data_IF_383923770174
#
_entry.id   IF_383923770174
#
_cell.length_a   1.000
_cell.length_b   1.000
_cell.length_c   1.000
_cell.angle_alpha   90.00
_cell.angle_beta   90.00
_cell.angle_gamma   90.00
#
_symmetry.space_group_name_H-M   'P 1'
#
loop_
_entity.id
_entity.type
_entity.pdbx_description
1 polymer ?
#
# COMPACT_ATOMS: atom_id res chain seq x y z
N UNK A 1 -18.20 39.88 23.90
CA UNK A 1 -18.23 38.86 22.74
C UNK A 1 -18.38 37.58 23.41
N UNK A 2 -19.19 36.57 22.89
CA UNK A 2 -19.17 35.07 22.37
C UNK A 2 -18.00 35.11 21.37
N UNK A 3 -16.99 34.24 21.31
CA UNK A 3 -16.83 33.88 19.91
C UNK A 3 -17.15 33.45 18.91
N UNK A 4 -17.34 34.07 17.35
CA UNK A 4 -17.88 33.85 16.63
C UNK A 4 -17.57 32.84 15.40
N UNK A 5 -17.70 31.46 15.09
CA UNK A 5 -17.47 30.09 15.01
C UNK A 5 -18.38 30.46 13.21
N UNK A 6 -17.80 30.11 12.18
CA UNK A 6 -18.02 29.76 10.74
C UNK A 6 -16.91 28.14 10.55
N UNK A 7 -18.05 27.13 9.88
CA UNK A 7 -17.35 26.09 9.86
C UNK A 7 -17.69 26.16 8.49
N UNK A 8 -16.94 25.47 7.78
CA UNK A 8 -17.16 24.85 5.91
C UNK A 8 -16.76 23.69 5.97
N UNK A 9 -17.11 23.05 4.94
CA UNK A 9 -16.70 21.85 4.29
C UNK A 9 -16.92 21.44 2.72
N UNK A 10 -15.74 21.28 2.02
CA UNK A 10 -15.95 20.82 0.85
C UNK A 10 -15.62 19.36 0.42
N UNK A 11 -17.19 18.72 0.37
CA UNK A 11 -16.89 17.20 -0.25
C UNK A 11 -16.87 16.72 -1.56
N UNK A 12 -16.30 15.84 -2.33
CA UNK A 12 -17.13 15.60 -3.46
C UNK A 12 -17.34 13.95 -3.49
N UNK A 13 -18.16 13.42 -4.35
CA UNK A 13 -18.36 12.15 -4.24
C UNK A 13 -17.24 11.28 -5.33
N UNK A 14 -16.81 11.88 -6.01
CA UNK A 14 -15.97 11.01 -7.01
C UNK A 14 -14.61 12.00 -6.91
N UNK A 15 -14.34 12.66 -5.91
CA UNK A 15 -13.13 13.88 -5.98
C UNK A 15 -12.35 13.78 -4.77
N UNK A 16 -11.30 14.71 -5.13
CA UNK A 16 -10.07 14.94 -4.26
C UNK A 16 -10.53 15.70 -2.92
N UNK A 17 -11.52 16.11 -2.92
CA UNK A 17 -11.77 17.19 -1.81
C UNK A 17 -12.59 16.55 -0.51
N UNK A 18 -11.70 16.70 0.42
CA UNK A 18 -12.93 16.13 2.11
C UNK A 18 -12.38 16.95 2.83
N UNK A 19 -12.45 17.80 3.05
CA UNK A 19 -11.50 19.33 3.69
C UNK A 19 -12.92 20.13 4.23
N UNK A 20 -12.66 20.49 5.76
CA UNK A 20 -13.02 21.81 6.46
C UNK A 20 -12.19 23.11 6.47
N UNK A 21 -12.85 24.19 6.47
CA UNK A 21 -12.57 24.88 6.84
C UNK A 21 -13.20 25.91 8.06
N UNK A 22 -12.27 26.65 9.02
CA UNK A 22 -13.42 26.68 10.20
C UNK A 22 -12.67 28.17 10.55
N UNK A 23 -13.24 28.64 11.12
CA UNK A 23 -12.77 30.70 11.19
C UNK A 23 -13.56 30.78 12.17
N UNK A 24 -12.79 30.87 13.47
CA UNK A 24 -13.35 31.72 14.31
C UNK A 24 -13.14 33.14 15.16
N UNK A 25 -13.85 33.91 15.31
CA UNK A 25 -13.49 35.20 15.73
C UNK A 25 -13.76 35.63 17.18
N UNK A 26 -12.55 35.99 18.02
CA UNK A 26 -12.65 36.15 19.30
C UNK A 26 -12.49 37.67 19.56
N UNK A 27 -13.31 38.69 19.60
CA UNK A 27 -12.96 39.98 20.06
C UNK A 27 -11.98 40.07 18.82
N UNK A 28 -10.83 40.25 19.10
CA UNK A 28 -9.41 40.97 18.15
C UNK A 28 -8.67 39.64 17.49
N UNK A 29 -8.83 38.55 18.08
CA UNK A 29 -7.96 37.40 17.24
C UNK A 29 -8.86 36.48 16.27
N UNK A 30 -8.11 35.81 15.15
CA UNK A 30 -8.83 35.25 13.97
C UNK A 30 -8.05 33.87 14.47
N UNK A 31 -8.73 32.74 14.83
CA UNK A 31 -8.38 31.33 14.33
C UNK A 31 -8.91 30.90 13.31
N UNK A 32 -7.98 30.55 12.20
CA UNK A 32 -8.53 29.58 11.26
C UNK A 32 -7.90 28.15 11.53
N UNK A 33 -9.12 27.18 11.72
CA UNK A 33 -8.85 25.34 11.30
C UNK A 33 -8.83 25.41 10.05
N UNK A 34 -7.74 24.14 10.08
CA UNK A 34 -8.33 23.63 8.51
C UNK A 34 -7.84 22.29 8.78
N UNK A 35 -8.23 21.18 7.58
CA UNK A 35 -8.00 20.03 7.52
C UNK A 35 -8.61 19.46 6.52
N UNK A 36 -8.41 17.90 7.13
CA UNK A 36 -9.67 16.13 6.66
C UNK A 36 -11.05 16.85 7.36
N UNK A 37 -12.06 16.32 6.84
CA UNK A 37 -13.14 16.34 7.76
C UNK A 37 -12.38 15.23 8.50
N UNK A 38 -12.78 15.74 9.93
CA UNK A 38 -12.68 13.87 10.91
C UNK A 38 -11.72 13.90 11.71
N UNK A 39 -10.51 14.73 11.14
CA UNK A 39 -9.19 14.97 12.14
C UNK A 39 -9.24 16.60 12.72
N UNK A 40 -8.49 16.93 13.84
CA UNK A 40 -7.90 18.04 14.22
C UNK A 40 -7.76 18.86 12.97
N UNK A 41 -6.83 18.78 12.28
CA UNK A 41 -6.93 19.83 10.78
C UNK A 41 -5.53 20.44 11.60
N UNK A 42 -4.91 21.80 11.13
CA UNK A 42 -4.39 23.02 11.29
C UNK A 42 -4.67 23.93 11.71
N UNK A 43 -4.56 24.43 13.12
CA UNK A 43 -4.48 25.68 13.37
C UNK A 43 -3.49 26.63 12.88
N UNK A 44 -4.15 28.02 12.55
CA UNK A 44 -3.47 29.31 12.23
C UNK A 44 -4.38 30.70 13.10
N UNK A 45 -3.24 31.06 13.71
CA UNK A 45 -3.93 32.36 14.66
C UNK A 45 -2.94 33.95 14.64
N UNK A 46 -4.05 34.57 13.78
CA UNK A 46 -3.33 36.42 13.63
C UNK A 46 -4.40 37.15 14.82
N UNK A 47 -3.26 37.73 15.10
CA UNK A 47 -4.46 39.36 16.13
C UNK A 47 -4.65 40.22 15.38
N UNK A 48 -5.47 40.96 15.59
CA UNK A 48 -5.35 42.39 14.79
C UNK A 48 -5.78 43.66 15.78
N UNK A 49 -6.21 44.94 15.08
CA UNK A 49 -5.72 46.10 16.11
C UNK A 49 -7.30 46.09 16.45
N UNK A 50 -8.36 45.94 16.30
CA UNK A 50 -9.47 45.95 16.03
C UNK A 50 -10.59 44.95 16.00
N UNK A 51 -11.59 44.47 16.48
CA UNK A 51 -12.77 43.50 16.40
C UNK A 51 -13.22 43.71 14.65
N UNK A 52 -13.46 44.11 14.28
CA UNK A 52 -13.99 45.15 13.04
C UNK A 52 -12.90 44.19 12.21
N UNK A 53 -11.66 44.61 12.35
CA UNK A 53 -10.71 44.47 11.37
C UNK A 53 -10.62 42.89 10.99
N UNK A 54 -10.86 42.19 12.77
CA UNK A 54 -10.59 40.50 12.62
C UNK A 54 -11.60 40.26 11.62
N UNK A 55 -13.33 40.71 12.01
CA UNK A 55 -14.59 39.93 11.07
C UNK A 55 -14.20 40.30 10.28
N UNK A 56 -13.54 41.84 9.28
CA UNK A 56 -13.47 41.83 8.09
C UNK A 56 -12.49 40.89 7.16
N UNK A 57 -11.49 40.73 7.98
CA UNK A 57 -10.33 39.80 7.31
C UNK A 57 -11.03 37.92 7.38
N UNK A 58 -11.51 38.04 8.60
CA UNK A 58 -12.57 36.44 8.58
C UNK A 58 -13.45 36.04 7.49
N UNK A 59 -14.43 37.35 7.25
CA UNK A 59 -15.34 37.28 5.90
C UNK A 59 -14.73 37.32 5.09
N UNK A 60 -13.42 37.88 4.30
CA UNK A 60 -12.83 37.57 3.07
C UNK A 60 -12.27 35.96 3.12
N UNK A 61 -11.64 35.52 4.48
CA UNK A 61 -10.97 34.10 4.34
C UNK A 61 -12.32 32.96 3.76
N UNK A 62 -13.79 33.16 4.21
CA UNK A 62 -14.93 32.46 4.53
C UNK A 62 -15.09 32.71 3.00
N UNK A 63 -15.33 33.93 2.02
CA UNK A 63 -15.43 34.18 0.89
C UNK A 63 -14.23 33.69 -0.16
N UNK A 64 -13.70 33.91 0.05
CA UNK A 64 -12.59 32.91 -0.77
C UNK A 64 -12.64 31.41 -0.57
N UNK A 65 -13.32 30.90 0.61
CA UNK A 65 -13.33 29.21 0.30
C UNK A 65 -14.48 28.91 -0.01
N UNK A 66 -15.91 30.01 0.13
CA UNK A 66 -17.33 29.45 -0.76
C UNK A 66 -17.14 29.94 -2.67
N UNK A 67 -15.91 30.40 -2.91
CA UNK A 67 -16.13 30.51 -4.28
C UNK A 67 -14.99 28.99 -5.04
N UNK A 68 -14.63 28.56 -3.76
CA UNK A 68 -13.86 27.38 -3.84
C UNK A 68 -14.93 26.18 -3.74
N UNK A 69 -15.74 26.48 -3.61
CA UNK A 69 -17.11 25.64 -3.23
C UNK A 69 -17.26 25.10 -2.30
N UNK A 70 -16.46 25.83 -1.16
CA UNK A 70 -17.09 25.39 0.18
C UNK A 70 -18.38 25.98 0.69
N UNK A 71 -18.69 24.56 1.03
CA UNK A 71 -20.15 24.84 1.78
C UNK A 71 -20.32 25.03 3.16
N UNK A 72 -21.38 25.45 4.01
CA UNK A 72 -21.85 25.79 5.34
C UNK A 72 -21.73 24.38 5.94
N UNK A 73 -21.36 23.86 7.12
CA UNK A 73 -21.83 22.74 7.33
C UNK A 73 -21.66 22.40 9.23
N UNK A 74 -22.26 21.49 9.32
CA UNK A 74 -21.81 21.31 11.12
C UNK A 74 -20.49 20.64 11.63
N UNK A 75 -19.82 20.98 12.04
CA UNK A 75 -18.64 19.80 12.97
C UNK A 75 -19.21 18.80 13.26
N UNK A 76 -18.72 17.47 12.72
CA UNK A 76 -18.88 16.01 12.82
C UNK A 76 -20.04 16.01 12.30
N UNK A 77 -20.96 16.31 11.54
CA UNK A 77 -22.19 16.06 11.19
C UNK A 77 -21.28 15.20 9.45
N UNK A 78 -20.59 15.44 8.90
CA UNK A 78 -19.89 14.16 7.97
C UNK A 78 -18.92 13.35 8.64
N UNK A 79 -18.81 12.10 8.12
CA UNK A 79 -17.97 11.41 8.84
C UNK A 79 -16.61 11.34 8.04
N UNK A 80 -15.25 10.77 9.07
CA UNK A 80 -14.05 10.80 8.18
C UNK A 80 -14.34 9.96 6.91
N UNK A 81 -13.36 10.16 5.64
CA UNK A 81 -13.65 9.04 4.38
C UNK A 81 -12.65 7.43 5.42
N UNK A 82 -13.75 6.50 5.23
CA UNK A 82 -13.12 5.31 5.77
C UNK A 82 -11.65 5.49 4.96
N UNK A 83 -10.64 5.14 5.70
CA UNK A 83 -9.55 4.37 5.37
C UNK A 83 -9.37 2.93 5.03
N UNK A 84 -8.88 2.47 3.99
CA UNK A 84 -8.91 1.46 3.99
C UNK A 84 -7.92 0.27 4.53
N UNK A 85 -8.22 -0.61 4.93
CA UNK A 85 -7.29 -1.46 6.10
C UNK A 85 -7.40 -2.84 4.83
N UNK A 86 -6.53 -3.21 5.17
CA UNK A 86 -6.40 -4.79 3.88
C UNK A 86 -6.42 -5.76 4.96
N UNK A 87 -7.78 -6.12 4.89
CA UNK A 87 -8.33 -7.58 6.02
C UNK A 87 -7.46 -8.68 5.47
N UNK A 88 -6.81 -9.23 6.29
CA UNK A 88 -6.22 -9.98 6.01
C UNK A 88 -6.22 -11.81 6.80
N UNK A 89 -6.73 -12.50 6.33
CA UNK A 89 -6.80 -13.95 6.59
C UNK A 89 -5.32 -14.52 6.47
N UNK A 90 -5.70 -15.24 7.63
CA UNK A 90 -4.38 -15.92 7.80
C UNK A 90 -4.55 -17.63 8.37
N UNK A 91 -4.06 -18.71 7.64
CA UNK A 91 -3.84 -19.75 7.85
C UNK A 91 -2.87 -20.23 8.81
N UNK A 92 -3.27 -21.10 9.91
CA UNK A 92 -1.42 -21.88 10.03
C UNK A 92 -0.43 -22.89 9.55
N UNK A 93 0.47 -22.31 9.35
CA UNK A 93 1.29 -23.29 8.75
C UNK A 93 1.20 -25.02 9.22
N UNK A 94 1.37 -25.98 8.61
CA UNK A 94 1.42 -27.00 8.94
C UNK A 94 3.41 -27.95 8.68
N UNK A 95 3.70 -26.88 8.08
CA UNK A 95 5.69 -27.26 7.91
C UNK A 95 6.01 -26.91 9.40
N UNK A 96 7.21 -27.18 9.08
CA UNK A 96 8.43 -27.22 10.60
C UNK A 96 8.29 -25.48 10.73
N UNK A 97 8.04 -25.19 12.26
CA UNK A 97 8.61 -24.02 12.53
C UNK A 97 10.20 -23.68 11.84
N UNK A 98 10.11 -22.10 11.81
CA UNK A 98 11.50 -21.79 11.13
C UNK A 98 11.64 -21.53 12.83
N UNK A 99 13.53 -21.58 13.02
CA UNK A 99 13.96 -20.81 14.13
C UNK A 99 13.98 -18.89 14.36
N UNK A 100 13.37 -18.84 15.53
CA UNK A 100 13.00 -17.34 15.37
C UNK A 100 14.05 -16.51 16.77
N UNK A 101 14.45 -15.48 16.22
CA UNK A 101 15.79 -14.90 16.84
C UNK A 101 15.32 -14.16 18.03
N UNK A 102 14.41 -13.45 17.68
CA UNK A 102 13.17 -12.98 18.97
C UNK A 102 11.68 -12.37 18.40
N UNK A 103 11.49 -12.07 19.01
CA UNK A 103 9.89 -11.35 18.70
C UNK A 103 9.69 -10.27 19.95
N UNK A 104 9.18 -9.37 18.48
CA UNK A 104 8.48 -8.26 19.45
C UNK A 104 6.81 -7.96 19.29
N UNK A 105 6.37 -7.80 20.61
CA UNK A 105 4.67 -7.47 20.39
C UNK A 105 4.39 -5.88 20.39
N UNK A 106 4.15 -5.84 19.01
CA UNK A 106 3.69 -4.01 18.63
C UNK A 106 2.45 -3.61 19.03
N UNK A 107 1.71 -4.55 20.07
CA UNK A 107 0.45 -4.34 20.30
C UNK A 107 -0.87 -4.21 19.15
N UNK A 108 -0.91 -3.70 17.82
CA UNK A 108 -1.51 -3.97 16.87
C UNK A 108 -1.15 -4.01 15.97
N UNK A 109 -1.59 -4.85 14.66
CA UNK A 109 -0.75 -5.46 13.35
C UNK A 109 0.15 -4.29 12.69
N UNK A 110 1.34 -4.40 12.46
CA UNK A 110 2.21 -3.43 11.57
C UNK A 110 2.31 -4.27 10.29
N UNK A 111 2.43 -3.21 9.48
CA UNK A 111 2.62 -2.88 8.25
C UNK A 111 3.93 -2.16 7.34
N UNK A 112 4.31 -1.24 8.52
CA UNK A 112 5.87 -0.33 8.47
C UNK A 112 6.04 -1.21 8.61
N UNK A 113 7.37 -1.65 7.63
CA UNK A 113 8.91 -2.18 8.51
C UNK A 113 10.08 -1.90 7.72
N UNK A 114 11.22 -1.67 8.27
CA UNK A 114 12.08 -1.39 7.66
C UNK A 114 13.18 -1.74 8.35
N UNK A 115 14.16 -2.14 7.98
CA UNK A 115 15.60 -3.07 8.80
C UNK A 115 16.78 -2.23 7.59
N UNK A 116 17.65 -1.67 8.80
CA UNK A 116 18.81 -1.05 8.44
C UNK A 116 19.87 -1.73 8.68
N UNK A 117 21.35 -1.30 8.77
CA UNK A 117 22.61 -2.12 9.77
C UNK A 117 22.35 -1.73 11.04
N UNK A 118 21.80 -0.46 11.45
CA UNK A 118 21.48 0.34 12.54
C UNK A 118 20.51 -0.36 13.91
N UNK A 119 19.58 -0.63 12.95
CA UNK A 119 18.17 -0.44 13.46
C UNK A 119 17.17 -1.50 12.82
N UNK A 120 16.07 -1.85 13.29
CA UNK A 120 14.77 -2.49 13.34
C UNK A 120 13.55 -1.48 13.71
N UNK A 121 13.40 -1.28 12.42
CA UNK A 121 11.95 -0.50 12.40
C UNK A 121 10.69 -0.81 12.44
N UNK A 122 9.21 -0.49 13.48
CA UNK A 122 8.09 -1.58 13.26
C UNK A 122 7.37 -0.33 13.31
N UNK A 123 6.03 -0.03 12.19
CA UNK A 123 5.12 0.60 12.25
C UNK A 123 3.40 0.30 12.60
N UNK A 124 2.43 0.75 13.72
CA UNK A 124 1.51 -0.27 13.74
C UNK A 124 -0.20 0.68 13.01
N UNK A 125 -0.80 0.04 13.17
CA UNK A 125 -1.76 0.63 12.90
C UNK A 125 -2.71 1.26 13.90
N UNK A 126 -1.91 1.45 15.08
CA UNK A 126 -2.17 2.21 16.25
C UNK A 126 -1.46 3.46 16.18
N UNK A 127 -0.32 3.55 15.05
CA UNK A 127 0.64 4.80 14.69
C UNK A 127 1.39 4.92 15.63
N UNK A 128 1.61 3.89 16.25
CA UNK A 128 2.88 3.38 17.35
C UNK A 128 3.72 2.81 15.85
N UNK A 129 4.95 4.05 16.07
CA UNK A 129 6.12 3.43 15.27
C UNK A 129 7.03 2.92 16.85
N UNK A 130 8.12 1.96 17.13
CA UNK A 130 9.29 1.83 17.53
C UNK A 130 10.48 1.32 17.27
N UNK A 131 11.36 1.92 17.07
CA UNK A 131 12.42 1.45 16.64
C UNK A 131 13.33 0.47 17.50
N UNK A 132 14.01 -0.39 17.22
CA UNK A 132 14.64 -1.60 17.63
C UNK A 132 16.05 -1.53 17.29
N UNK A 133 16.96 -2.14 18.53
CA UNK A 133 18.20 -2.40 18.35
C UNK A 133 18.00 -3.85 17.24
N UNK A 134 18.95 -4.38 16.48
CA UNK A 134 18.68 -5.81 15.94
C UNK A 134 18.89 -7.24 16.94
N UNK A 135 18.83 -7.10 18.22
CA UNK A 135 18.90 -7.78 19.82
C UNK A 135 17.36 -7.37 20.24
N UNK A 136 16.46 -6.68 19.13
CA UNK A 136 14.91 -6.85 20.03
C UNK A 136 14.97 -5.49 21.27
N UNK A 137 15.71 -4.84 21.74
CA UNK A 137 15.69 -3.78 22.48
C UNK A 137 15.20 -2.35 22.09
N UNK A 138 14.03 -1.86 23.05
CA UNK A 138 13.65 -0.55 22.46
C UNK A 138 14.50 0.55 22.41
N UNK A 139 14.82 0.86 21.40
CA UNK A 139 15.62 2.51 21.32
C UNK A 139 14.86 3.54 21.25
N UNK A 140 13.83 3.49 20.50
CA UNK A 140 12.85 5.25 20.46
C UNK A 140 11.25 4.34 20.14
N UNK A 141 10.93 5.39 20.47
CA UNK A 141 9.12 5.55 20.40
C UNK A 141 8.66 6.44 20.07
N UNK A 142 7.87 7.02 18.89
CA UNK A 142 6.92 8.13 18.89
C UNK A 142 5.66 7.39 18.09
N UNK A 143 4.61 8.21 18.14
CA UNK A 143 3.20 8.31 18.00
C UNK A 143 2.82 8.74 16.36
N UNK A 144 2.32 8.43 15.53
CA UNK A 144 2.13 9.21 14.37
C UNK A 144 0.47 9.56 14.51
N UNK A 145 -0.10 10.46 14.11
CA UNK A 145 -1.48 10.77 14.36
C UNK A 145 -2.79 9.48 13.73
N UNK A 146 -2.55 8.63 13.24
CA UNK A 146 -3.00 7.40 12.76
C UNK A 146 -2.52 6.41 12.03
N UNK A 147 -2.58 5.26 11.67
CA UNK A 147 -2.07 3.89 11.27
C UNK A 147 -1.27 4.02 10.50
N UNK A 148 0.59 3.23 11.11
CA UNK A 148 1.30 3.21 10.35
C UNK A 148 1.17 2.44 8.84
N UNK A 149 1.33 2.97 7.87
CA UNK A 149 1.08 2.04 6.57
C UNK A 149 2.03 1.19 5.94
N UNK A 150 3.21 1.90 5.65
CA UNK A 150 4.50 1.41 5.03
C UNK A 150 6.19 2.48 6.28
N UNK A 151 6.70 2.04 6.19
CA UNK A 151 8.50 2.68 6.45
C UNK A 151 9.25 2.26 5.31
N UNK A 152 9.47 3.49 4.77
CA UNK A 152 10.07 3.88 3.55
C UNK A 152 11.62 4.74 3.65
N UNK A 153 12.56 4.50 2.97
CA UNK A 153 14.07 5.55 3.48
C UNK A 153 14.47 5.54 1.48
N UNK A 154 15.09 6.81 1.82
CA UNK A 154 15.95 7.65 1.09
C UNK A 154 17.25 8.01 1.53
N UNK A 155 18.42 7.42 0.59
CA UNK A 155 19.29 7.42 1.19
C UNK A 155 19.68 7.09 3.09
N UNK A 156 19.96 8.35 3.81
CA UNK A 156 19.79 9.28 4.98
C UNK A 156 18.75 9.02 5.65
N UNK A 157 17.27 9.28 4.88
CA UNK A 157 16.30 9.73 5.44
C UNK A 157 15.20 8.61 5.51
N UNK A 158 14.39 8.85 6.38
CA UNK A 158 13.47 7.63 6.74
C UNK A 158 11.96 8.38 6.81
N UNK A 159 11.32 8.01 6.26
CA UNK A 159 9.75 8.12 6.20
C UNK A 159 8.68 7.40 6.17
N UNK A 160 7.43 7.81 6.92
CA UNK A 160 6.27 6.79 6.93
C UNK A 160 5.17 7.33 6.37
N UNK A 161 4.17 6.74 5.95
CA UNK A 161 2.50 6.51 5.21
C UNK A 161 1.89 6.52 6.91
N UNK A 162 1.10 7.24 6.69
CA UNK A 162 0.11 7.19 7.65
C UNK A 162 -1.52 7.13 7.22
N UNK A 163 -1.98 6.56 7.84
CA UNK A 163 -3.49 6.45 7.74
C UNK A 163 -4.27 7.98 7.60
N UNK A 164 -4.04 8.67 8.26
CA UNK A 164 -4.17 10.57 8.22
C UNK A 164 -4.30 10.72 6.96
N UNK A 165 -3.48 9.60 6.14
CA UNK A 165 -3.25 10.08 4.20
C UNK A 165 -2.02 11.31 4.47
N UNK A 166 -1.11 11.10 5.27
CA UNK A 166 0.22 12.07 5.00
C UNK A 166 1.29 10.88 5.40
N UNK A 167 2.39 11.96 5.22
CA UNK A 167 3.92 11.06 5.04
C UNK A 167 4.64 12.06 5.92
N UNK A 168 5.01 11.57 6.75
CA UNK A 168 5.78 11.99 8.16
C UNK A 168 7.80 11.64 7.63
N UNK A 169 8.27 12.19 7.72
CA UNK A 169 9.84 12.64 7.92
C UNK A 169 10.46 11.92 9.41
N UNK A 170 10.83 10.74 9.91
CA UNK A 170 11.35 10.17 10.98
C UNK A 170 12.83 10.15 11.18
N UNK A 171 13.76 10.82 10.52
CA UNK A 171 14.90 11.41 10.47
C UNK A 171 15.72 11.93 11.51
N UNK A 172 14.54 12.58 11.69
CA UNK A 172 14.76 13.52 13.38
C UNK A 172 14.24 12.79 14.61
N UNK A 173 14.59 13.32 15.78
CA UNK A 173 14.43 13.08 17.06
C UNK A 173 12.51 13.14 17.05
N UNK A 174 11.75 14.06 16.46
CA UNK A 174 10.31 13.84 16.43
C UNK A 174 9.87 13.66 14.97
N UNK A 175 8.88 13.01 14.46
CA UNK A 175 8.20 13.14 13.12
C UNK A 175 8.08 14.46 12.70
N UNK A 176 8.08 14.92 11.50
CA UNK A 176 7.83 16.11 11.03
C UNK A 176 7.17 15.58 10.07
N UNK A 177 5.58 16.43 9.42
CA UNK A 177 5.52 15.98 8.38
C UNK A 177 5.75 16.66 6.89
N UNK A 178 6.14 15.72 6.17
CA UNK A 178 7.34 16.22 4.90
C UNK A 178 6.14 15.60 3.42
N UNK A 179 5.19 15.44 3.37
CA UNK A 179 4.08 14.99 2.39
C UNK A 179 2.68 15.13 2.44
N UNK A 180 1.91 15.98 2.13
CA UNK A 180 0.63 15.86 2.18
C UNK A 180 0.13 15.67 1.07
N UNK A 181 -0.70 14.11 1.03
CA UNK A 181 -1.19 13.23 0.15
C UNK A 181 -2.30 14.16 -0.27
N UNK A 182 -3.14 14.13 -1.56
CA UNK A 182 -4.45 14.63 -1.77
C UNK A 182 -6.03 13.54 -1.10
N UNK A 183 -6.92 14.47 -0.43
CA UNK A 183 -7.60 13.39 -0.07
C UNK A 183 -8.26 12.50 -0.78
N UNK A 184 -8.29 12.83 -1.59
CA UNK A 184 -8.90 11.25 -2.66
C UNK A 184 -8.01 9.83 -2.58
N UNK A 185 -6.98 10.27 -2.08
CA UNK A 185 -6.02 8.84 -2.25
C UNK A 185 -6.31 8.19 -1.18
N UNK A 186 -6.63 6.89 -1.53
CA UNK A 186 -6.70 5.74 -0.37
C UNK A 186 -5.57 5.37 -0.57
N UNK A 187 -4.52 5.37 0.51
CA UNK A 187 -3.27 5.09 0.17
C UNK A 187 -2.80 3.56 0.39
N UNK A 188 -2.32 3.09 -0.33
CA UNK A 188 -2.14 0.99 -0.15
C UNK A 188 -0.63 1.29 0.08
N UNK A 189 0.16 1.83 -0.79
CA UNK A 189 1.56 2.08 -1.05
C UNK A 189 2.27 3.15 -1.55
N UNK A 190 3.32 3.53 -0.45
CA UNK A 190 4.41 4.23 -1.11
C UNK A 190 6.03 4.03 -1.20
N UNK A 191 6.59 4.62 -2.17
CA UNK A 191 8.19 4.33 -2.43
C UNK A 191 8.65 5.75 -2.43
N UNK A 192 10.10 5.77 -2.15
CA UNK A 192 10.58 7.06 -2.68
C UNK A 192 11.92 6.82 -2.99
N UNK A 193 12.47 7.73 -4.18
CA UNK A 193 13.11 7.85 -4.60
C UNK A 193 13.96 9.26 -5.12
N UNK A 194 15.00 10.12 -4.17
CA UNK A 194 15.53 11.07 -4.92
C UNK A 194 14.17 12.27 -4.60
N UNK A 195 13.76 12.38 -3.29
CA UNK A 195 12.80 12.92 -2.82
C UNK A 195 11.38 13.21 -3.74
N UNK A 196 11.51 11.80 -4.75
CA UNK A 196 10.29 11.89 -5.64
C UNK A 196 9.30 11.02 -4.78
N UNK A 197 8.26 10.78 -4.06
CA UNK A 197 7.17 9.96 -3.33
C UNK A 197 6.35 9.47 -4.41
N UNK A 198 6.19 8.29 -4.52
CA UNK A 198 6.14 7.37 -5.71
C UNK A 198 4.24 7.27 -4.60
N UNK A 199 2.86 7.24 -4.56
CA UNK A 199 1.98 6.60 -4.01
C UNK A 199 0.99 6.06 -4.56
N UNK A 200 0.49 5.08 -4.45
CA UNK A 200 -0.40 3.89 -4.80
C UNK A 200 -1.99 4.00 -4.54
N UNK A 201 -3.13 3.84 -4.64
CA UNK A 201 -4.14 3.78 -4.32
C UNK A 201 -4.88 2.33 -4.21
N UNK A 202 -6.09 2.38 -3.62
CA UNK A 202 -6.89 1.28 -3.31
C UNK A 202 -7.60 0.82 -4.71
N UNK A 203 -8.03 2.35 -5.59
CA UNK A 203 -8.83 2.33 -6.76
C UNK A 203 -7.26 1.19 -7.80
N UNK A 204 -6.29 1.47 -7.33
CA UNK A 204 -5.39 0.94 -8.67
C UNK A 204 -4.97 2.40 -8.93
N UNK A 205 -4.80 3.47 -8.91
CA UNK A 205 -4.10 4.53 -9.13
C UNK A 205 -2.58 4.67 -8.72
N UNK A 206 -1.92 5.08 -9.68
CA UNK A 206 -0.34 5.58 -9.69
C UNK A 206 -0.26 7.29 -9.70
N UNK A 207 0.37 7.72 -8.33
CA UNK A 207 0.73 9.41 -8.29
C UNK A 207 2.45 9.52 -8.04
N UNK A 208 2.72 10.62 -8.57
CA UNK A 208 4.30 10.70 -7.84
C UNK A 208 3.78 12.46 -7.33
N UNK A 209 5.01 12.62 -6.38
CA UNK A 209 4.91 13.70 -5.80
C UNK A 209 5.93 14.34 -5.56
N UNK A 210 6.66 15.65 -5.62
CA UNK A 210 7.90 16.06 -5.27
C UNK A 210 8.39 16.31 -3.71
N UNK A 211 9.37 16.86 -3.28
CA UNK A 211 9.55 17.24 -1.96
C UNK A 211 9.36 18.71 -1.71
N UNK A 212 8.02 19.55 -3.04
CA UNK A 212 7.28 21.36 -2.35
C UNK A 212 5.87 20.31 -2.28
N UNK A 213 5.98 19.00 -2.10
CA UNK A 213 4.56 18.64 -1.64
C UNK A 213 3.52 18.94 -2.98
N UNK A 214 3.86 19.12 -4.67
CA UNK A 214 3.51 19.40 -5.91
C UNK A 214 3.33 17.59 -6.43
N UNK A 215 2.35 17.73 -7.16
CA UNK A 215 1.98 17.03 -7.96
C UNK A 215 2.76 16.89 -9.22
N UNK A 216 3.70 15.83 -9.74
CA UNK A 216 4.50 16.18 -10.54
C UNK A 216 3.39 15.20 -11.65
N UNK A 217 2.46 13.69 -11.42
CA UNK A 217 1.62 13.41 -12.16
C UNK A 217 0.70 13.06 -11.20
N UNK A 218 -0.70 12.33 -11.65
CA UNK A 218 -1.57 11.35 -11.41
C UNK A 218 -1.92 10.22 -12.63
N UNK A 219 -1.80 8.99 -12.47
CA UNK A 219 -2.88 8.00 -13.51
C UNK A 219 -3.76 7.13 -12.50
N UNK A 220 -4.85 6.68 -13.39
CA UNK A 220 -5.82 5.63 -12.86
C UNK A 220 -5.16 4.64 -12.32
N UNK A 221 -4.25 4.19 -13.41
CA UNK A 221 -3.58 2.49 -13.34
C UNK A 221 -4.43 1.74 -14.28
N UNK A 222 -4.11 0.25 -14.74
CA UNK A 222 -4.67 -0.32 -15.47
C UNK A 222 -5.79 -1.90 -14.49
N UNK A 223 -6.10 -0.92 -13.28
CA UNK A 223 -6.72 -1.90 -12.55
C UNK A 223 -7.19 -1.50 -11.32
N UNK A 224 -7.03 -2.43 -10.24
CA UNK A 224 -7.40 -1.72 -8.75
C UNK A 224 -6.72 -2.68 -7.62
N UNK A 225 -6.56 -2.04 -6.24
CA UNK A 225 -6.06 -2.58 -5.15
C UNK A 225 -4.30 -2.78 -5.39
N UNK A 226 -3.79 -1.23 -5.53
CA UNK A 226 -2.61 -1.31 -5.81
C UNK A 226 -1.62 -1.50 -4.55
N UNK A 227 -1.21 -2.83 -4.39
CA UNK A 227 0.09 -2.63 -3.31
C UNK A 227 0.91 -3.17 -3.25
N UNK A 228 1.65 -2.06 -4.84
CA UNK A 228 3.08 -2.21 -4.66
C UNK A 228 3.39 -0.84 -5.69
N UNK A 229 4.31 0.15 -4.76
CA UNK A 229 4.76 0.97 -6.00
C UNK A 229 6.35 0.65 -5.56
N UNK A 230 7.46 0.72 -6.48
CA UNK A 230 8.97 0.58 -6.21
C UNK A 230 9.50 2.00 -7.48
N UNK A 231 10.21 2.93 -6.33
CA UNK A 231 10.96 3.95 -7.90
C UNK A 231 12.28 3.66 -7.21
N UNK A 232 12.68 4.43 -8.86
CA UNK A 232 14.25 4.19 -9.07
C UNK A 232 14.54 5.29 -9.93
N UNK A 233 15.81 5.24 -10.00
CA UNK A 233 16.31 6.44 -10.90
C UNK A 233 15.23 7.33 -12.21
N UNK A 234 15.05 5.73 -12.79
CA UNK A 234 14.06 6.24 -14.19
C UNK A 234 12.77 5.82 -14.02
N UNK A 235 12.23 5.18 -13.54
CA UNK A 235 10.62 4.84 -13.51
C UNK A 235 10.34 4.60 -11.84
N UNK A 236 8.94 4.60 -11.96
CA UNK A 236 7.96 4.03 -11.01
C UNK A 236 6.88 2.98 -11.61
N UNK A 237 7.25 2.14 -10.61
CA UNK A 237 6.78 0.16 -11.04
C UNK A 237 5.73 0.00 -9.94
N UNK A 238 4.31 0.00 -10.54
CA UNK A 238 3.37 -0.46 -10.19
C UNK A 238 2.86 -1.43 -10.37
N UNK A 239 2.51 -2.56 -8.74
CA UNK A 239 1.82 -3.29 -9.07
C UNK A 239 0.20 -3.47 -8.53
N UNK A 240 -0.77 -3.78 -9.32
CA UNK A 240 -2.00 -4.00 -9.33
C UNK A 240 -2.82 -4.91 -9.30
N UNK A 241 -3.96 -5.49 -9.24
CA UNK A 241 -4.97 -6.15 -9.69
C UNK A 241 -4.57 -7.16 -11.39
N UNK A 242 -4.26 -6.40 -11.93
CA UNK A 242 -4.00 -6.73 -13.64
C UNK A 242 -2.70 -6.92 -13.31
N UNK A 243 -1.43 -6.93 -13.06
CA UNK A 243 -0.41 -6.82 -13.00
C UNK A 243 0.77 -5.59 -12.65
N UNK A 244 2.08 -5.56 -13.29
CA UNK A 244 2.65 -4.85 -12.88
C UNK A 244 3.04 -3.85 -14.00
N UNK A 245 3.02 -2.35 -14.18
CA UNK A 245 2.66 -1.15 -14.68
C UNK A 245 4.26 -0.32 -14.54
N UNK A 246 5.06 0.09 -15.32
CA UNK A 246 5.94 0.79 -15.04
C UNK A 246 5.21 1.99 -16.14
N UNK A 247 6.08 3.45 -15.09
CA UNK A 247 5.93 4.58 -15.79
C UNK A 247 7.51 5.46 -16.05
N UNK A 248 7.70 6.47 -17.08
CA UNK A 248 8.62 7.36 -17.01
C UNK A 248 8.18 8.37 -15.93
N UNK A 249 9.29 8.39 -14.43
CA UNK A 249 9.42 8.98 -13.07
C UNK A 249 8.64 10.65 -13.49
N UNK A 250 9.56 10.92 -14.40
CA UNK A 250 9.13 12.18 -15.14
C UNK A 250 7.64 12.69 -15.29
N UNK A 251 7.39 12.27 -16.63
CA UNK A 251 6.50 12.68 -17.54
C UNK A 251 5.19 11.44 -17.30
N UNK A 252 4.79 10.51 -16.50
CA UNK A 252 3.85 9.46 -16.10
C UNK A 252 3.46 8.72 -17.62
N UNK A 253 4.63 8.66 -18.17
CA UNK A 253 4.59 7.71 -19.46
C UNK A 253 4.31 6.52 -19.07
N UNK A 254 3.56 5.85 -19.69
CA UNK A 254 3.46 4.23 -19.32
C UNK A 254 5.04 3.67 -20.44
N UNK A 255 5.26 2.60 -19.76
CA UNK A 255 6.82 2.58 -20.62
C UNK A 255 6.42 1.16 -20.64
N UNK A 256 5.82 0.40 -20.17
CA UNK A 256 5.30 -0.98 -20.48
C UNK A 256 4.36 -1.88 -19.04
N UNK A 257 3.62 -2.73 -19.64
CA UNK A 257 2.34 -3.56 -18.56
C UNK A 257 2.95 -4.81 -18.80
N UNK A 258 3.14 -5.58 -17.48
CA UNK A 258 3.04 -7.07 -17.58
C UNK A 258 2.12 -8.02 -16.62
N UNK A 259 1.25 -8.54 -17.10
CA UNK A 259 0.35 -9.42 -16.53
C UNK A 259 0.99 -10.56 -15.27
N UNK A 260 0.86 -10.17 -14.82
CA UNK A 260 1.53 -11.44 -13.48
C UNK A 260 0.75 -11.94 -12.43
N UNK A 261 -0.74 -11.59 -13.05
CA UNK A 261 -1.88 -12.24 -11.59
C UNK A 261 -1.86 -11.05 -10.78
N UNK A 262 -3.05 -10.73 -9.61
CA UNK A 262 -3.05 -9.37 -8.86
C UNK A 262 -1.99 -9.26 -7.46
N UNK A 263 -1.16 -8.51 -7.94
CA UNK A 263 -0.20 -8.17 -7.28
C UNK A 263 -0.33 -7.75 -6.35
N UNK A 264 0.11 -8.32 -4.92
CA UNK A 264 -0.09 -8.63 -3.02
C UNK A 264 1.04 -7.52 -2.43
N UNK A 265 2.41 -7.82 -3.01
CA UNK A 265 3.57 -7.49 -2.59
C UNK A 265 4.55 -7.22 -3.24
N UNK A 266 5.54 -5.83 -3.91
CA UNK A 266 6.78 -5.90 -4.25
C UNK A 266 7.46 -5.85 -3.54
N UNK A 267 8.98 -6.30 -4.79
CA UNK A 267 10.51 -6.26 -3.73
C UNK A 267 11.22 -5.59 -5.04
N UNK A 268 12.39 -4.86 -5.07
CA UNK A 268 13.25 -4.13 -6.20
C UNK A 268 14.64 -4.67 -5.97
N UNK A 269 15.28 -5.04 -6.78
CA UNK A 269 16.72 -4.72 -6.74
C UNK A 269 16.87 -3.84 -7.93
N UNK A 270 18.20 -3.55 -8.27
CA UNK A 270 18.76 -2.57 -9.56
C UNK A 270 18.29 -2.90 -10.33
N UNK A 271 18.05 -4.53 -10.84
CA UNK A 271 17.65 -4.38 -12.52
C UNK A 271 16.74 -5.46 -12.53
N UNK A 272 16.29 -5.59 -11.26
CA UNK A 272 14.86 -6.55 -11.34
C UNK A 272 13.84 -6.47 -10.13
N UNK A 273 12.43 -6.31 -10.73
CA UNK A 273 11.69 -6.28 -9.89
C UNK A 273 10.73 -7.86 -9.21
N UNK A 274 10.40 -7.90 -8.15
CA UNK A 274 9.69 -9.20 -7.88
C UNK A 274 8.43 -8.83 -7.26
N UNK A 275 7.17 -9.18 -7.69
CA UNK A 275 6.12 -9.48 -7.51
C UNK A 275 5.57 -10.52 -6.82
N UNK A 276 5.07 -10.55 -5.58
CA UNK A 276 4.37 -11.40 -4.49
C UNK A 276 2.98 -11.62 -5.28
N UNK A 277 2.15 -12.33 -5.39
CA UNK A 277 0.70 -12.47 -6.16
C UNK A 277 -0.49 -13.41 -5.51
N UNK A 278 -1.18 -12.94 -5.84
CA UNK A 278 -2.82 -14.05 -5.33
C UNK A 278 -2.71 -15.13 -6.22
N UNK A 279 -1.73 -15.43 -7.37
CA UNK A 279 -2.17 -16.56 -8.00
C UNK A 279 -0.58 -17.65 -7.25
N UNK A 280 -0.40 -17.13 -6.31
CA UNK A 280 0.68 -18.03 -5.73
C UNK A 280 2.10 -18.21 -5.86
N UNK A 281 2.70 -17.24 -6.02
CA UNK A 281 3.86 -16.78 -6.50
C UNK A 281 4.61 -15.52 -6.56
N UNK A 282 5.96 -15.59 -6.45
CA UNK A 282 6.69 -14.42 -6.39
C UNK A 282 7.15 -14.70 -8.17
N UNK A 283 6.36 -12.88 -8.84
CA UNK A 283 6.89 -12.67 -10.60
C UNK A 283 8.14 -11.77 -10.54
N UNK A 284 9.22 -12.56 -11.24
CA UNK A 284 10.43 -11.83 -11.34
C UNK A 284 10.17 -11.30 -12.74
N UNK A 285 10.17 -10.02 -13.09
CA UNK A 285 10.55 -8.89 -13.82
C UNK A 285 11.97 -8.56 -13.97
N UNK A 286 12.06 -8.02 -15.25
CA UNK A 286 13.49 -7.07 -15.36
C UNK A 286 12.51 -5.36 -15.04
N UNK A 287 13.60 -4.63 -15.01
CA UNK A 287 13.05 -3.20 -15.27
C UNK A 287 12.39 -2.79 -16.62
N UNK A 288 12.36 -3.47 -17.73
CA UNK A 288 12.09 -3.91 -18.89
C UNK A 288 10.62 -4.01 -18.90
N UNK A 289 10.05 -5.08 -18.14
CA UNK A 289 8.90 -5.49 -17.59
C UNK A 289 9.04 -7.52 -18.15
N UNK A 290 10.36 -7.52 -18.98
CA UNK A 290 10.71 -8.72 -19.60
C UNK A 290 10.32 -9.62 -18.12
N UNK A 291 9.61 -10.97 -18.32
CA UNK A 291 9.51 -11.81 -17.29
C UNK A 291 10.64 -13.02 -17.90
N UNK A 292 10.98 -13.05 -16.08
CA UNK A 292 12.46 -14.02 -15.94
C UNK A 292 12.28 -14.96 -15.22
N UNK A 293 11.51 -15.17 -14.11
CA UNK A 293 11.30 -15.98 -13.40
C UNK A 293 10.32 -16.65 -12.63
N UNK A 294 9.31 -17.43 -12.17
CA UNK A 294 8.49 -17.29 -10.97
C UNK A 294 8.65 -18.36 -9.88
N UNK A 295 8.76 -17.97 -8.84
CA UNK A 295 8.56 -18.73 -7.63
C UNK A 295 7.40 -19.38 -7.28
N UNK A 296 6.98 -20.69 -7.42
CA UNK A 296 5.45 -21.24 -6.92
C UNK A 296 5.93 -21.15 -5.50
N UNK A 297 4.52 -21.12 -4.89
CA UNK A 297 3.86 -20.72 -3.25
C UNK A 297 2.89 -22.09 -3.12
N UNK A 298 2.50 -22.42 -2.25
CA UNK A 298 1.59 -23.18 -2.05
C UNK A 298 0.00 -22.22 -1.35
N UNK A 299 0.44 -20.72 -1.28
CA UNK A 299 -0.59 -20.08 -1.19
C UNK A 299 -0.66 -18.67 -1.53
N UNK A 300 -1.36 -17.64 -1.81
CA UNK A 300 -1.35 -16.28 -1.34
C UNK A 300 -0.23 -15.90 -1.40
N UNK A 301 0.53 -14.87 -2.10
CA UNK A 301 1.99 -14.68 -1.69
C UNK A 301 1.83 -13.22 -0.92
N UNK A 302 2.12 -12.90 -0.21
CA UNK A 302 1.81 -11.63 1.14
C UNK A 302 2.96 -10.93 0.89
N UNK A 303 4.06 -11.48 1.34
CA UNK A 303 5.41 -10.56 1.31
C UNK A 303 6.41 -11.30 0.19
N UNK A 304 7.41 -10.88 -0.07
CA UNK A 304 8.53 -11.32 -0.94
C UNK A 304 9.57 -10.40 -0.46
N UNK A 305 10.95 -10.92 -0.59
CA UNK A 305 12.28 -9.55 -0.22
C UNK A 305 13.35 -11.06 -0.88
N UNK A 306 14.01 -10.82 -1.25
CA UNK A 306 15.66 -11.07 -1.80
C UNK A 306 16.85 -10.73 -1.41
N UNK A 307 17.95 -11.61 -1.43
CA UNK A 307 19.19 -11.37 -1.11
C UNK A 307 19.53 -10.62 -2.03
N UNK A 308 20.49 -9.95 -2.07
CA UNK A 308 21.81 -9.35 -2.64
C UNK A 308 21.79 -9.89 -3.96
N UNK A 309 21.52 -9.28 -5.29
CA UNK A 309 21.45 -9.19 -6.25
C UNK A 309 20.43 -10.44 -7.15
N UNK A 310 19.31 -10.67 -5.96
CA UNK A 310 18.52 -12.10 -6.10
C UNK A 310 19.00 -13.41 -6.01
N UNK A 311 20.07 -13.73 -5.72
CA UNK A 311 20.60 -14.79 -5.17
C UNK A 311 19.71 -15.87 -4.60
N UNK A 312 18.99 -15.52 -3.43
CA UNK A 312 18.24 -16.15 -2.85
C UNK A 312 16.58 -15.31 -3.10
N UNK A 313 15.77 -16.13 -3.34
CA UNK A 313 14.08 -15.14 -3.27
C UNK A 313 13.46 -15.67 -1.87
N UNK A 314 12.81 -15.00 -1.51
CA UNK A 314 11.89 -15.37 -0.05
C UNK A 314 10.51 -14.87 -0.50
N UNK A 315 9.56 -15.65 0.10
CA UNK A 315 8.41 -15.43 -0.06
C UNK A 315 7.54 -15.88 1.37
N UNK A 316 6.55 -14.97 1.42
CA UNK A 316 5.62 -15.13 2.71
C UNK A 316 4.33 -15.75 2.15
N UNK A 317 3.68 -16.67 2.97
CA UNK A 317 2.56 -16.61 1.95
C UNK A 317 1.11 -16.49 2.97
N UNK A 318 -0.43 -16.79 2.66
CA UNK A 318 -1.60 -16.49 3.53
C UNK A 318 -1.44 -17.06 4.37
N UNK A 319 -0.55 -18.81 4.08
CA UNK A 319 -0.87 -19.44 5.31
C UNK A 319 0.67 -19.76 6.12
N UNK A 320 0.83 -18.81 6.93
CA UNK A 320 1.64 -18.77 7.79
C UNK A 320 3.28 -19.72 6.79
N UNK A 321 3.25 -19.35 6.14
CA UNK A 321 4.43 -20.22 5.81
C UNK A 321 5.74 -19.49 4.90
N UNK A 322 7.04 -19.69 5.49
CA UNK A 322 8.19 -18.59 4.50
C UNK A 322 8.71 -20.10 3.59
N UNK A 323 9.39 -19.34 2.33
CA UNK A 323 10.13 -20.27 1.47
C UNK A 323 11.47 -19.41 1.22
N UNK A 324 12.28 -20.05 0.73
CA UNK A 324 13.65 -19.56 -0.03
C UNK A 324 13.81 -20.56 -1.16
N UNK A 325 14.12 -19.68 -2.48
CA UNK A 325 14.26 -20.39 -3.56
C UNK A 325 15.53 -20.23 -4.20
N UNK A 326 16.11 -20.83 -4.61
CA UNK A 326 17.43 -20.51 -5.48
C UNK A 326 16.91 -20.08 -6.56
N UNK A 327 17.87 -19.11 -7.69
CA UNK A 327 17.87 -18.57 -9.01
C UNK A 327 16.83 -19.22 -10.17
N UNK A 328 16.78 -20.60 -9.75
CA UNK A 328 16.65 -21.96 -10.83
C UNK A 328 15.24 -21.79 -10.52
N UNK A 329 14.09 -20.96 -9.70
CA UNK A 329 12.77 -21.38 -9.01
C UNK A 329 12.81 -22.57 -7.91
N UNK A 330 14.04 -23.13 -7.83
CA UNK A 330 13.99 -24.30 -7.15
C UNK A 330 13.93 -23.66 -5.49
N UNK A 331 13.22 -24.66 -5.04
CA UNK A 331 12.55 -24.82 -3.53
C UNK A 331 13.29 -24.86 -2.75
N UNK A 332 14.81 -24.23 -2.09
CA UNK A 332 15.20 -25.00 -0.90
C UNK A 332 14.72 -25.36 0.27
N UNK A 333 13.87 -24.40 0.62
CA UNK A 333 13.35 -24.65 1.89
C UNK A 333 11.68 -23.84 2.00
N UNK A 334 10.78 -24.94 3.23
CA UNK A 334 9.60 -24.29 3.54
C UNK A 334 9.40 -24.10 5.24
N UNK A 335 9.46 -22.88 5.83
CA UNK A 335 9.02 -23.09 7.29
C UNK A 335 8.17 -22.57 7.46
N UNK A 336 6.87 -22.73 8.59
CA UNK A 336 6.27 -21.28 9.14
C UNK A 336 6.73 -20.77 10.14
N UNK A 337 6.12 -19.90 9.89
CA UNK A 337 6.51 -18.64 10.58
C UNK A 337 6.16 -18.67 12.40
N UNK A 338 5.79 -19.56 12.43
CA UNK A 338 5.30 -19.39 14.04
C UNK A 338 4.27 -18.17 14.71
N UNK A 339 4.00 -17.41 13.93
CA UNK A 339 3.56 -16.19 14.48
C UNK A 339 2.63 -15.63 13.10
N UNK A 340 1.68 -16.58 12.82
CA UNK A 340 0.99 -16.18 11.42
C UNK A 340 1.38 -15.59 10.30
N UNK A 341 0.71 -14.92 9.35
CA UNK A 341 1.07 -15.02 7.42
C UNK A 341 1.83 -13.66 7.63
N UNK A 342 2.82 -13.70 6.86
CA UNK A 342 3.61 -12.27 7.00
C UNK A 342 3.59 -11.58 5.93
N UNK A 343 3.04 -10.28 6.09
CA UNK A 343 2.21 -9.34 5.11
C UNK A 343 3.46 -7.88 4.70
N UNK A 344 4.79 -7.90 5.49
CA UNK A 344 5.40 -7.21 5.05
C UNK A 344 6.75 -8.47 5.43
N UNK A 345 7.99 -7.97 4.62
CA UNK A 345 9.10 -9.24 4.78
C UNK A 345 10.69 -8.07 4.00
N UNK A 346 11.54 -7.65 5.12
CA UNK A 346 12.81 -7.07 4.59
C UNK A 346 13.95 -7.94 4.75
N UNK A 347 15.03 -7.53 3.61
CA UNK A 347 16.15 -8.47 3.55
C UNK A 347 17.20 -7.34 4.37
N UNK A 348 17.78 -7.31 4.78
CA UNK A 348 19.37 -6.24 5.73
C UNK A 348 19.95 -6.65 4.57
N UNK A 349 20.67 -5.52 3.99
CA UNK A 349 21.87 -5.05 3.33
C UNK A 349 22.44 -4.61 4.20
N UNK A 350 23.72 -5.58 4.61
CA UNK A 350 24.91 -5.48 5.05
C UNK A 350 25.98 -5.03 4.35
N UNK A 351 26.06 -3.55 4.49
CA UNK A 351 27.43 -2.87 4.55
C UNK A 351 28.63 -3.25 4.79
N UNK A 352 29.64 -3.57 3.82
CA UNK A 352 30.95 -4.69 4.04
C UNK A 352 31.73 -3.74 5.54
N UNK A 353 31.13 -2.82 5.78
CA UNK A 353 32.07 -2.57 7.36
C UNK A 353 31.88 -3.52 8.31
N UNK A 354 30.71 -3.69 8.93
CA UNK A 354 30.36 -4.30 10.06
C UNK A 354 30.34 -5.94 10.03
N UNK A 355 31.30 -6.63 10.33
CA UNK A 355 31.37 -8.08 9.67
C UNK A 355 31.03 -8.50 11.29
N UNK A 356 29.73 -8.79 11.75
CA UNK A 356 29.46 -9.85 13.04
C UNK A 356 28.73 -10.34 12.73
N UNK A 357 28.61 -11.98 12.47
CA UNK A 357 27.96 -12.79 12.06
C UNK A 357 26.69 -12.94 12.54
N UNK A 358 25.78 -12.52 12.31
CA UNK A 358 24.16 -13.31 12.15
C UNK A 358 23.24 -12.91 11.03
N UNK A 359 22.76 -13.90 10.34
CA UNK A 359 21.58 -13.66 9.55
C UNK A 359 20.23 -13.78 9.79
N UNK A 360 19.74 -12.84 9.81
CA UNK A 360 18.36 -12.57 10.53
C UNK A 360 17.01 -12.12 9.45
N UNK A 361 16.07 -12.37 9.30
CA UNK A 361 14.88 -11.43 8.92
C UNK A 361 13.86 -11.31 9.60
N UNK A 362 13.81 -10.34 9.58
CA UNK A 362 12.14 -9.49 10.03
C UNK A 362 10.71 -10.05 9.52
N UNK A 363 9.73 -10.22 10.43
CA UNK A 363 8.73 -10.99 10.36
C UNK A 363 7.65 -10.10 11.19
N UNK A 364 6.24 -9.76 10.81
CA UNK A 364 5.32 -9.46 11.69
C UNK A 364 3.61 -9.97 11.55
N UNK A 365 2.91 -9.89 12.39
CA UNK A 365 1.62 -10.49 12.34
C UNK A 365 0.80 -9.08 12.91
N UNK A 366 -0.99 -9.42 12.64
CA UNK A 366 -2.13 -9.16 13.40
C UNK A 366 -2.35 -9.89 14.51
N UNK A 367 -2.20 -9.46 16.06
CA UNK A 367 -3.14 -10.10 17.01
C UNK A 367 -4.00 -10.40 16.77
N UNK A 368 -5.37 -11.02 17.34
CA UNK A 368 -6.45 -10.93 17.73
C UNK A 368 -6.81 -11.30 18.89
N UNK A 369 -7.43 -10.27 19.51
CA UNK A 369 -7.99 -10.55 20.84
C UNK A 369 -9.49 -10.59 20.79
N UNK A 370 -10.39 -11.32 21.31
CA UNK A 370 -10.58 -11.64 22.95
C UNK A 370 -12.28 -13.14 23.14
N UNK A 371 -11.94 -13.89 23.88
CA UNK A 371 -12.68 -14.60 23.67
C UNK A 371 -13.63 -13.51 24.99
N UNK A 372 -15.01 -14.18 24.73
CA UNK A 372 -15.87 -13.84 25.92
C UNK A 372 -15.61 -14.44 27.11
N UNK A 373 -15.61 -14.07 28.46
CA UNK A 373 -16.05 -14.53 29.93
C UNK A 373 -17.31 -14.63 30.04
N UNK A 374 -17.35 -15.68 30.34
CA UNK A 374 -18.51 -16.26 30.94
C UNK A 374 -19.21 -15.60 32.71
N UNK A 375 -20.54 -15.40 32.29
CA UNK A 375 -21.42 -15.01 33.74
C UNK A 375 -22.68 -15.79 33.30
N UNK A 376 -23.37 -15.92 34.57
CA UNK A 376 -24.89 -17.23 34.95
C UNK A 376 -26.11 -17.27 35.02
N UNK A 377 -26.78 -17.79 34.97
CA UNK A 377 -28.43 -17.90 35.50
C UNK A 377 -28.92 -17.47 34.42
N UNK A 378 -30.17 -17.88 33.66
CA UNK A 378 -31.03 -18.84 34.92
C UNK A 378 -32.22 -19.63 33.84
N UNK A 379 -32.46 -20.87 33.70
CA UNK A 379 -33.31 -21.77 33.43
C UNK A 379 -34.51 -21.87 34.21
N UNK A 380 -35.41 -22.33 34.00
CA UNK A 380 -36.60 -23.05 32.58
C UNK A 380 -37.92 -22.19 32.66
N UNK A 381 -39.06 -23.25 32.00
CA UNK A 381 -39.09 -24.67 31.41
C UNK A 381 -39.54 -24.94 29.62
N UNK A 382 -39.47 -25.59 29.68
CA UNK A 382 -39.72 -26.64 28.44
C UNK A 382 -41.22 -26.29 27.91
N UNK A 383 -41.42 -26.73 26.36
CA UNK A 383 -42.40 -27.71 26.17
C UNK A 383 -41.93 -28.61 25.05
N UNK A 384 -42.94 -29.59 24.51
CA UNK A 384 -42.98 -30.55 23.74
C UNK A 384 -42.85 -30.46 22.78
N UNK A 385 -42.88 -31.59 21.12
CA UNK A 385 -43.12 -32.39 20.05
C UNK A 385 -42.57 -32.20 19.21
N UNK A 386 -41.95 -33.25 18.44
CA UNK A 386 -42.58 -34.98 17.81
C UNK A 386 -42.96 -34.17 16.54
N UNK A 387 -41.99 -35.33 15.56
CA UNK A 387 -42.55 -35.91 13.90
C UNK A 387 -42.15 -34.73 12.71
N UNK A 388 -42.44 -34.79 11.45
CA UNK A 388 -41.72 -36.15 10.79
C UNK A 388 -41.10 -35.56 9.49
N UNK A 389 -40.42 -37.02 8.49
CA UNK A 389 -40.17 -36.59 7.53
C UNK A 389 -41.78 -36.89 6.85
N UNK A 390 -42.29 -36.76 5.66
CA UNK A 390 -41.63 -37.87 4.31
C UNK A 390 -41.18 -37.28 2.87
N UNK A 391 -40.46 -38.41 2.12
CA UNK A 391 -40.44 -38.51 0.49
C UNK A 391 -41.81 -37.86 -0.15
N UNK A 392 -41.71 -37.44 -1.27
CA UNK A 392 -41.66 -37.90 -2.73
C UNK A 392 -41.39 -37.61 -4.24
N UNK A 393 -40.86 -37.67 -4.93
CA UNK A 393 -41.59 -38.11 -6.42
C UNK A 393 -42.32 -37.03 -7.36
N UNK A 394 -42.21 -36.90 -8.51
CA UNK A 394 -41.08 -36.75 -9.74
C UNK A 394 -42.17 -36.56 -10.88
N UNK A 395 -41.18 -35.82 -11.98
CA UNK A 395 -41.48 -35.91 -13.54
C UNK A 395 -42.63 -35.58 -14.40
N UNK A 396 -42.58 -35.54 -15.46
CA UNK A 396 -41.48 -35.18 -16.55
C UNK A 396 -41.90 -34.44 -17.57
N UNK A 397 -40.67 -33.97 -18.44
CA UNK A 397 -40.67 -34.38 -20.04
C UNK A 397 -41.21 -34.01 -21.23
N UNK A 398 -41.08 -32.50 -21.88
CA UNK A 398 -40.71 -33.27 -23.06
C UNK A 398 -40.23 -32.02 -23.92
N UNK A 399 -40.04 -32.47 -25.16
CA UNK A 399 -39.04 -31.73 -26.44
C UNK A 399 -39.94 -30.70 -27.76
N UNK A 400 -38.80 -30.16 -27.97
CA UNK A 400 -38.87 -29.60 -29.43
C UNK A 400 -37.53 -28.75 -29.95
N UNK A 401 -37.60 -29.51 -31.32
CA UNK A 401 -36.20 -29.77 -31.95
C UNK A 401 -35.76 -28.65 -32.64
N UNK A 402 -34.43 -28.17 -32.90
CA UNK A 402 -34.26 -28.30 -34.58
C UNK A 402 -32.51 -27.35 -35.08
N UNK A 403 -31.96 -28.05 -35.92
CA UNK A 403 -30.88 -27.91 -36.26
C UNK A 403 -30.63 -26.78 -37.50
N UNK A 404 -29.92 -26.10 -37.66
CA UNK A 404 -29.41 -26.04 -39.13
C UNK A 404 -27.59 -25.61 -39.29
N UNK A 405 -26.75 -26.15 -39.45
CA UNK A 405 -25.49 -26.19 -40.01
C UNK A 405 -24.80 -25.84 -41.52
N UNK A 406 -24.32 -25.00 -41.49
CA UNK A 406 -24.19 -24.84 -43.18
C UNK A 406 -22.21 -23.82 -42.87
N UNK A 407 -21.40 -24.91 -43.41
CA UNK A 407 -19.76 -24.91 -43.52
C UNK A 407 -19.27 -23.96 -44.96
N UNK A 408 -17.97 -23.83 -45.02
CA UNK A 408 -17.25 -23.42 -46.09
C UNK A 408 -17.48 -22.07 -46.72
N UNK A 409 -16.20 -21.53 -47.36
CA UNK A 409 -14.72 -22.06 -47.58
C UNK A 409 -14.14 -21.03 -47.78
N UNK A 410 -12.42 -21.10 -47.51
CA UNK A 410 -11.27 -20.17 -48.25
C UNK A 410 -11.26 -19.37 -49.03
N UNK A 411 -10.30 -18.56 -49.05
CA UNK A 411 -9.39 -18.06 -50.14
C UNK A 411 -8.31 -16.86 -49.34
N UNK A 412 -7.19 -17.05 -49.93
CA UNK A 412 -6.10 -16.49 -49.30
C UNK A 412 -5.27 -16.02 -50.61
N UNK A 413 -4.49 -14.84 -51.39
CA UNK A 413 -3.62 -15.33 -52.08
C UNK A 413 -2.68 -13.57 -51.85
N UNK A 414 -1.77 -13.50 -51.33
CA UNK A 414 -0.36 -12.84 -51.75
C UNK A 414 -0.47 -11.86 -52.78
N UNK A 415 0.17 -10.77 -52.69
CA UNK A 415 0.78 -10.10 -53.67
C UNK A 415 2.83 -9.74 -53.31
N UNK A 416 3.02 -9.73 -53.97
CA UNK A 416 4.49 -9.44 -53.41
C UNK A 416 4.51 -7.68 -54.06
N UNK A 417 6.27 -6.88 -53.66
CA UNK A 417 7.10 -6.17 -54.80
C UNK A 417 7.46 -5.41 -53.45
N UNK A 418 8.45 -5.23 -53.98
CA UNK A 418 9.72 -5.40 -54.35
C UNK A 418 10.99 -4.39 -53.44
N UNK A 419 12.12 -5.20 -53.65
CA UNK A 419 13.14 -4.89 -53.45
C UNK A 419 14.23 -4.59 -54.90
N UNK A 420 14.78 -3.36 -54.63
CA UNK A 420 16.57 -3.61 -54.29
C UNK A 420 17.00 -1.80 -54.52
N UNK A 421 18.44 -1.69 -54.80
CA UNK A 421 19.38 -2.08 -53.86
C UNK A 421 20.16 -0.75 -53.69
N UNK A 422 21.56 -1.17 -52.71
CA UNK A 422 22.85 -0.76 -52.52
C UNK A 422 22.91 0.10 -51.38
N UNK A 423 24.81 0.44 -50.77
CA UNK A 423 25.65 -0.37 -50.97
C UNK A 423 26.17 0.46 -49.22
N UNK A 424 27.84 -0.61 -49.04
CA UNK A 424 27.96 -0.63 -47.78
C UNK A 424 29.36 0.76 -47.05
N UNK A 425 29.67 0.44 -45.86
CA UNK A 425 30.82 0.27 -45.03
C UNK A 425 30.15 0.85 -43.29
N UNK A 426 31.03 0.26 -42.53
CA UNK A 426 32.40 -0.68 -42.40
C UNK A 426 32.54 -1.06 -41.07
N UNK A 427 33.53 -2.04 -40.93
CA UNK A 427 33.57 -2.92 -39.68
C UNK A 427 34.31 -2.37 -38.63
N UNK A 428 34.39 -3.44 -37.71
CA UNK A 428 35.66 -3.13 -36.63
C UNK A 428 35.83 -2.31 -35.53
N UNK A 429 36.35 -2.61 -33.80
CA UNK A 429 37.06 -2.26 -32.91
C UNK A 429 37.23 -2.36 -31.72
N UNK A 430 37.08 -3.74 -31.12
CA UNK A 430 37.92 -3.56 -29.65
C UNK A 430 38.58 -4.76 -29.82
N UNK A 431 39.83 -5.24 -28.73
CA UNK A 431 39.89 -4.40 -27.59
C UNK A 431 41.43 -3.50 -27.43
N UNK A 432 41.66 -4.03 -26.00
CA UNK A 432 41.88 -5.28 -25.00
C UNK A 432 41.57 -4.51 -23.85
#
# INVERSE_FOLDING_TARGET
MPAETTYLELSEESGSAHKFYEVTVDGTDLTIRYGRIGDRGQTKQSSFATGDKAKAEASKKIGEKVRKGYAPAVPGGRQKRSVSRRQIVSTRSTATRAPILWRYDSGSPAFGIFVDDDVCMVGNESGLITTLSHGAEVVQQFRLPDGVKCIVADEGWIYAGCDDGNVYDLSGKVPRLAYRIDPSIDIYWLDIHDGVLGVSDSGGGIATIDHEDEFLWRRPGRGSSAWMVRCDADAVHHGHSGGVTSYDWRTGQELWHTPTGAVLFGWQERDTLYAGTATRQVVELGKNGAHRQTYRCDAPVYSCATSKDGRYVFAGDSSSSIYCFDVNGTRLWKLGTGCGSAYSMQYPRRTALHRHHERGFGLHRRVGGSRPVGGHGHDPPADRRQGAAPHARCGPVDHGRGRARRRRRRGGRVRRGKRSPADPRGELGLPP
#
